data_IF_423615819000
#
_entry.id   IF_423615819000
#
_cell.length_a   1.000
_cell.length_b   1.000
_cell.length_c   1.000
_cell.angle_alpha   90.00
_cell.angle_beta   90.00
_cell.angle_gamma   90.00
#
_symmetry.space_group_name_H-M   'P 1'
#
loop_
_entity.id
_entity.type
_entity.pdbx_description
1 polymer ?
#
# COMPACT_ATOMS: atom_id res chain seq x y z
N UNK A 1 5.92 -15.97 3.97
CA UNK A 1 6.10 -14.14 4.39
C UNK A 1 5.40 -13.65 3.63
N UNK A 2 4.53 -12.69 4.19
CA UNK A 2 3.79 -11.71 3.42
C UNK A 2 4.55 -10.53 2.88
N UNK A 3 4.11 -10.20 1.41
CA UNK A 3 4.93 -9.36 0.81
C UNK A 3 3.94 -7.65 0.57
N UNK A 4 4.61 -6.61 1.22
CA UNK A 4 3.99 -5.49 0.91
C UNK A 4 4.50 -4.79 -0.12
N UNK A 5 4.44 -3.81 -0.69
CA UNK A 5 4.52 -2.74 -1.66
C UNK A 5 3.90 -1.56 -1.25
N UNK A 6 4.99 -0.63 -0.99
CA UNK A 6 5.19 0.51 -0.43
C UNK A 6 5.87 1.60 -1.72
N UNK A 7 4.08 2.48 -2.40
CA UNK A 7 4.71 3.38 -3.43
C UNK A 7 4.55 5.08 -2.71
N UNK A 8 5.64 5.39 -2.42
CA UNK A 8 5.66 6.94 -1.99
C UNK A 8 7.04 7.24 -2.43
N UNK A 9 6.89 8.94 -3.10
CA UNK A 9 7.91 9.33 -3.91
C UNK A 9 8.55 10.45 -2.68
N UNK A 10 8.42 10.26 -1.71
CA UNK A 10 8.91 10.73 -0.56
C UNK A 10 10.06 9.18 -0.23
N UNK A 11 11.18 9.58 -0.15
CA UNK A 11 12.38 8.69 0.34
C UNK A 11 12.28 8.58 1.36
N UNK A 12 12.36 9.07 2.39
CA UNK A 12 12.26 9.11 3.61
C UNK A 12 10.96 8.02 4.33
N UNK A 13 9.55 8.90 4.02
CA UNK A 13 8.69 8.06 4.69
C UNK A 13 8.35 6.69 4.32
N UNK A 14 9.30 6.08 2.93
CA UNK A 14 9.30 4.90 1.97
C UNK A 14 10.26 4.21 2.81
N UNK A 15 11.02 4.73 3.30
CA UNK A 15 12.43 4.07 4.46
C UNK A 15 11.72 3.31 5.54
N UNK A 16 11.01 4.38 6.13
CA UNK A 16 10.65 4.50 7.28
C UNK A 16 9.64 3.43 7.35
N UNK A 17 8.64 3.52 6.63
CA UNK A 17 7.87 1.98 6.43
C UNK A 17 8.13 1.06 5.83
N UNK A 18 9.52 0.86 5.15
CA UNK A 18 10.20 0.06 5.46
C UNK A 18 10.54 -0.95 6.68
N UNK A 19 10.82 0.23 6.97
CA UNK A 19 12.17 -0.36 8.51
C UNK A 19 11.13 -1.46 9.42
N UNK A 20 9.61 -0.19 9.68
CA UNK A 20 9.12 -1.10 11.16
C UNK A 20 8.34 -2.13 10.55
N UNK A 21 8.07 -2.04 8.60
CA UNK A 21 7.04 -3.56 8.39
C UNK A 21 8.15 -4.82 8.47
N UNK A 22 9.41 -4.38 8.29
CA UNK A 22 10.44 -5.28 7.88
C UNK A 22 10.27 -5.80 9.43
N UNK A 23 10.43 -5.08 10.53
CA UNK A 23 10.40 -5.40 11.93
C UNK A 23 9.33 -5.91 12.36
N UNK A 24 8.23 -6.17 11.63
CA UNK A 24 7.47 -6.94 12.05
C UNK A 24 6.81 -8.29 11.24
N UNK A 25 8.10 -8.71 10.68
CA UNK A 25 8.88 -9.68 9.68
C UNK A 25 7.81 -9.63 8.43
N UNK A 26 7.32 -8.91 7.66
CA UNK A 26 6.91 -8.76 6.49
C UNK A 26 7.92 -8.31 5.17
N UNK A 27 8.00 -8.69 4.03
CA UNK A 27 8.80 -8.35 3.01
C UNK A 27 8.32 -6.78 2.31
N UNK A 28 9.27 -6.06 2.21
CA UNK A 28 8.56 -5.02 1.66
C UNK A 28 9.28 -4.58 0.56
N UNK A 29 8.54 -4.35 -0.61
CA UNK A 29 9.36 -3.66 -2.04
C UNK A 29 8.84 -2.20 -2.17
N UNK A 30 9.35 -1.13 -2.84
CA UNK A 30 9.36 0.20 -2.54
C UNK A 30 9.73 0.50 -4.18
N UNK A 31 8.64 1.68 -4.48
CA UNK A 31 8.47 1.96 -5.47
C UNK A 31 8.42 3.66 -5.33
N UNK A 32 8.90 4.67 -6.62
CA UNK A 32 9.03 5.76 -6.24
C UNK A 32 8.16 6.78 -6.65
N UNK A 33 7.13 6.27 -7.54
CA UNK A 33 5.86 6.50 -8.47
C UNK A 33 4.69 5.17 -8.81
N UNK A 34 3.45 5.90 -8.76
CA UNK A 34 2.50 5.01 -9.45
C UNK A 34 2.83 4.02 -10.87
N UNK A 35 3.51 4.64 -11.68
CA UNK A 35 4.55 3.59 -12.73
C UNK A 35 5.47 2.61 -12.37
N UNK A 36 6.34 3.07 -11.52
CA UNK A 36 6.87 1.75 -10.94
C UNK A 36 6.56 0.63 -10.53
N UNK A 37 5.76 1.96 -9.22
CA UNK A 37 4.76 0.57 -9.03
C UNK A 37 3.78 -0.75 -9.04
N UNK A 38 3.08 0.26 -10.00
CA UNK A 38 2.19 -0.72 -11.45
C UNK A 38 3.67 -2.18 -12.00
N UNK A 39 4.58 -1.64 -12.08
CA UNK A 39 5.59 -2.61 -12.97
C UNK A 39 6.05 -3.54 -11.42
N UNK A 40 6.60 -2.75 -10.69
CA UNK A 40 6.79 -3.84 -9.14
C UNK A 40 5.59 -4.64 -9.07
N UNK A 41 4.20 -4.47 -9.39
CA UNK A 41 3.02 -5.34 -9.00
C UNK A 41 3.04 -6.47 -9.63
N UNK A 42 3.01 -6.37 -10.71
CA UNK A 42 3.22 -6.91 -12.39
C UNK A 42 4.46 -7.98 -12.16
N UNK A 43 5.62 -7.46 -11.89
CA UNK A 43 6.64 -8.62 -11.74
C UNK A 43 6.63 -9.50 -10.14
N UNK A 44 6.06 -8.94 -9.43
CA UNK A 44 6.02 -9.60 -8.12
C UNK A 44 4.95 -9.13 -7.10
N UNK A 45 3.43 -9.83 -7.90
CA UNK A 45 2.40 -9.38 -7.10
C UNK A 45 2.81 -9.30 -5.40
N UNK A 46 1.78 -8.53 -4.42
CA UNK A 46 1.62 -7.93 -3.13
C UNK A 46 0.45 -8.72 -2.66
N UNK A 47 0.32 -8.39 -1.42
CA UNK A 47 -0.57 -9.30 -0.39
C UNK A 47 -1.25 -8.02 0.03
N UNK A 48 -0.26 -6.70 0.40
CA UNK A 48 -1.15 -5.48 0.24
C UNK A 48 -0.12 -4.49 -0.42
N UNK A 49 -1.10 -3.44 -1.07
CA UNK A 49 -0.37 -2.37 -1.44
C UNK A 49 -0.47 -0.95 -0.43
N UNK A 50 0.47 -0.54 -0.14
CA UNK A 50 0.47 0.91 0.71
C UNK A 50 0.93 1.99 -0.16
N UNK A 51 0.12 3.19 -0.54
CA UNK A 51 0.23 4.37 -1.80
C UNK A 51 -0.21 5.38 -0.97
N UNK A 52 1.00 6.54 -1.46
CA UNK A 52 0.69 7.86 -1.27
C UNK A 52 -0.52 8.23 -2.76
N UNK A 53 -1.25 9.33 -2.62
CA UNK A 53 -2.05 9.58 -3.07
C UNK A 53 -1.63 11.18 -4.09
N UNK A 54 -0.79 11.42 -3.57
CA UNK A 54 -0.65 13.08 -3.99
C UNK A 54 1.61 12.48 -4.77
N UNK A 55 1.25 12.29 -6.13
CA UNK A 55 2.30 12.10 -6.51
C UNK A 55 2.46 12.75 -7.59
N UNK A 56 3.95 13.04 -8.13
CA UNK A 56 3.76 13.88 -9.78
C UNK A 56 3.35 12.26 -10.70
N UNK A 57 2.89 12.97 -11.69
CA UNK A 57 3.07 11.62 -12.89
C UNK A 57 1.16 11.26 -13.05
N UNK A 58 0.78 10.27 -11.66
CA UNK A 58 -0.50 9.35 -11.82
C UNK A 58 -0.81 9.68 -10.96
N UNK A 59 -2.20 10.00 -11.40
CA UNK A 59 -3.23 10.61 -10.59
C UNK A 59 -3.52 9.25 -9.02
N UNK A 60 -3.55 9.42 -8.61
CA UNK A 60 -3.74 8.25 -7.39
C UNK A 60 -4.80 7.68 -7.09
N UNK A 61 -6.00 8.11 -7.40
CA UNK A 61 -7.17 7.16 -8.21
C UNK A 61 -6.89 6.39 -9.43
N UNK A 62 -6.42 6.65 -10.37
CA UNK A 62 -6.08 6.05 -11.33
C UNK A 62 -5.10 4.88 -11.06
N UNK A 63 -4.14 5.16 -9.80
CA UNK A 63 -3.44 4.01 -9.51
C UNK A 63 -4.53 3.17 -8.67
N UNK A 64 -4.91 3.66 -8.07
CA UNK A 64 -5.91 2.54 -7.07
C UNK A 64 -6.77 1.95 -8.18
N UNK A 65 -7.52 2.50 -8.85
CA UNK A 65 -8.46 1.81 -10.37
C UNK A 65 -7.25 0.60 -10.78
N UNK A 66 -6.34 1.04 -11.16
CA UNK A 66 -5.19 -0.50 -12.02
C UNK A 66 -5.10 -1.01 -10.92
N UNK A 67 -4.60 -0.89 -10.19
CA UNK A 67 -4.33 -1.97 -8.62
C UNK A 67 -5.54 -2.84 -8.07
N UNK A 68 -6.74 -2.06 -8.22
CA UNK A 68 -8.00 -3.14 -8.43
C UNK A 68 -8.29 -4.20 -9.30
N UNK A 69 -8.13 -3.67 -10.62
CA UNK A 69 -8.19 -4.68 -11.60
C UNK A 69 -7.20 -5.91 -11.88
N UNK A 70 -5.75 -5.45 -10.72
CA UNK A 70 -4.73 -7.11 -10.98
C UNK A 70 -5.05 -8.09 -10.47
N UNK A 71 -4.89 -9.13 -11.13
CA UNK A 71 -4.71 -10.62 -10.81
C UNK A 71 -3.66 -11.18 -10.05
N UNK A 72 -3.37 -11.72 -9.14
CA UNK A 72 -4.45 -11.37 -7.94
C UNK A 72 -4.65 -9.87 -7.82
N UNK A 73 -6.00 -9.66 -6.87
CA UNK A 73 -6.04 -8.07 -6.55
C UNK A 73 -5.23 -8.16 -4.88
N UNK A 74 -4.57 -7.02 -4.56
CA UNK A 74 -4.02 -6.92 -3.46
C UNK A 74 -5.19 -5.69 -2.63
N UNK A 75 -4.73 -6.26 -1.31
CA UNK A 75 -5.39 -5.64 -0.27
C UNK A 75 -5.16 -3.78 -0.43
N UNK A 76 -5.50 -2.82 -0.77
CA UNK A 76 -5.23 -1.26 -1.05
C UNK A 76 -5.29 -0.65 0.44
N UNK A 77 -3.82 -0.14 1.04
CA UNK A 77 -4.00 1.03 1.73
C UNK A 77 -3.37 2.31 1.22
N UNK A 78 -4.88 3.93 1.15
CA UNK A 78 -4.40 4.84 1.21
C UNK A 78 -4.11 5.98 2.03
N UNK A 79 -2.65 6.38 1.40
CA UNK A 79 -2.20 7.61 2.64
C UNK A 79 -2.16 9.14 1.63
N UNK A 80 -2.73 10.44 2.66
CA UNK A 80 -2.30 11.96 1.74
C UNK A 80 -2.82 12.74 2.91
N UNK A 81 -2.17 13.72 2.36
CA UNK A 81 -2.12 14.94 3.14
C UNK A 81 -3.16 15.73 2.61
N UNK A 82 -4.22 15.05 1.75
CA UNK A 82 -5.38 15.55 1.23
C UNK A 82 -6.40 15.09 2.09
N UNK A 83 -7.40 15.84 2.56
CA UNK A 83 -8.96 15.07 3.03
C UNK A 83 -9.67 14.95 2.41
N UNK A 84 -9.97 15.82 1.16
CA UNK A 84 -10.79 15.34 -0.10
C UNK A 84 -10.39 14.15 -0.75
N UNK A 85 -8.81 13.83 -1.08
CA UNK A 85 -8.13 12.66 -2.10
C UNK A 85 -8.83 11.32 -1.12
N UNK A 86 -8.56 11.27 0.21
CA UNK A 86 -9.26 9.85 1.35
C UNK A 86 -10.26 9.86 1.16
N UNK A 87 -11.19 10.89 0.95
CA UNK A 87 -13.33 10.21 1.33
C UNK A 87 -12.95 10.45 -0.20
N UNK A 88 -12.46 10.36 -1.27
CA UNK A 88 -12.98 10.24 -2.69
C UNK A 88 -12.27 8.31 -2.81
N UNK A 89 -11.12 8.01 -1.91
CA UNK A 89 -10.65 6.95 -1.91
C UNK A 89 -11.53 5.90 -0.97
N UNK A 90 -11.85 6.23 -0.17
CA UNK A 90 -13.23 5.66 0.36
C UNK A 90 -13.96 4.04 -0.42
N UNK A 91 -14.37 4.86 -1.55
CA UNK A 91 -14.91 3.55 -2.78
C UNK A 91 -13.59 2.68 -2.59
N UNK A 92 -12.70 2.70 -2.84
CA UNK A 92 -11.60 1.13 -3.54
C UNK A 92 -11.27 1.08 -1.93
N UNK A 93 -11.40 1.27 -0.80
CA UNK A 93 -10.79 0.67 0.36
C UNK A 93 -11.11 1.56 1.82
N UNK A 94 -11.16 0.86 2.65
CA UNK A 94 -11.47 1.20 3.50
C UNK A 94 -10.12 1.64 4.85
N UNK A 95 -9.18 1.30 4.10
CA UNK A 95 -8.18 1.80 4.85
C UNK A 95 -7.11 3.33 4.38
N UNK A 96 -7.67 4.26 5.43
CA UNK A 96 -6.96 5.55 4.39
C UNK A 96 -6.53 6.00 5.78
N UNK A 97 -5.40 6.92 5.62
CA UNK A 97 -4.53 7.51 6.97
C UNK A 97 -4.06 9.08 6.05
N UNK A 98 -3.86 9.62 6.96
CA UNK A 98 -3.61 11.29 6.66
C UNK A 98 -2.28 11.23 7.04
N UNK A 99 -1.94 12.49 6.43
CA UNK A 99 -0.62 12.67 6.71
C UNK A 99 -0.87 13.63 7.95
N UNK A 100 0.19 13.93 8.66
CA UNK A 100 1.68 12.95 8.85
C UNK A 100 1.61 11.70 9.54
N UNK A 101 2.00 10.69 9.02
CA UNK A 101 1.47 9.47 9.56
C UNK A 101 1.97 9.02 11.18
N UNK A 102 0.56 8.51 11.59
CA UNK A 102 0.60 7.80 12.72
C UNK A 102 0.87 6.36 12.73
N UNK A 103 1.91 5.89 12.78
CA UNK A 103 2.87 4.81 12.61
C UNK A 103 2.10 3.56 13.18
N UNK A 104 1.78 3.95 14.58
CA UNK A 104 1.28 2.51 15.27
C UNK A 104 -0.32 2.64 14.54
N UNK A 105 -0.69 3.28 14.44
CA UNK A 105 -2.18 3.44 13.49
C UNK A 105 -2.29 2.43 12.15
N UNK A 106 -1.01 2.37 11.43
CA UNK A 106 -0.32 2.02 10.33
C UNK A 106 -0.60 0.63 10.72
N UNK A 107 0.28 0.56 11.63
CA UNK A 107 1.16 -1.11 12.02
C UNK A 107 -0.07 -1.68 12.29
N UNK A 108 -1.26 -1.25 13.05
CA UNK A 108 -2.44 -1.98 13.85
C UNK A 108 -3.29 -2.51 12.76
N UNK A 109 -3.26 -1.16 11.76
CA UNK A 109 -4.43 -1.74 10.32
C UNK A 109 -3.29 -2.60 9.77
N UNK A 110 -2.49 -3.51 9.18
CA UNK A 110 -1.56 -4.21 8.71
C UNK A 110 -1.65 -5.27 9.45
N UNK A 111 -1.63 -5.11 10.80
CA UNK A 111 -1.41 -6.67 11.51
C UNK A 111 -3.17 -6.93 12.03
N UNK A 112 -3.91 -6.16 11.54
CA UNK A 112 -5.53 -6.45 11.89
C UNK A 112 -5.98 -7.18 10.36
N UNK A 113 -5.63 -7.18 9.02
CA UNK A 113 -5.50 -7.77 8.11
C UNK A 113 -5.28 -8.76 7.69
N UNK A 114 -4.35 -9.48 8.72
CA UNK A 114 -3.77 -11.20 8.54
C UNK A 114 -3.73 -11.25 7.22
N UNK A 115 -2.53 -10.73 6.96
CA UNK A 115 -1.92 -11.26 5.38
C UNK A 115 -1.32 -12.59 5.38
N UNK A 116 -0.69 -12.99 6.49
CA UNK A 116 -0.40 -14.23 6.40
C UNK A 116 -1.27 -15.58 6.95
N UNK A 117 -2.48 -15.02 7.27
CA UNK A 117 -3.80 -15.95 7.45
C UNK A 117 -4.18 -16.22 5.51
N UNK A 118 -4.74 -15.10 5.19
CA UNK A 118 -4.46 -14.76 3.58
C UNK A 118 -3.91 -15.70 2.70
N UNK A 119 -2.58 -15.62 3.13
CA UNK A 119 -1.58 -16.96 2.10
C UNK A 119 -1.81 -18.20 2.24
N UNK A 120 -2.18 -18.40 3.61
CA UNK A 120 -2.71 -19.85 4.00
C UNK A 120 -4.21 -19.98 3.35
N UNK A 121 -5.19 -19.08 2.78
CA UNK A 121 -6.33 -19.42 2.67
C UNK A 121 -5.72 -19.81 0.52
N UNK A 122 -5.06 -18.77 0.07
CA UNK A 122 -4.88 -19.25 -1.24
C UNK A 122 -4.07 -20.90 -1.51
N UNK A 123 -3.75 -21.60 -0.68
CA UNK A 123 -2.89 -22.74 -0.91
C UNK A 123 -3.95 -24.01 -0.13
N UNK A 124 -4.92 -23.54 0.21
CA UNK A 124 -6.28 -24.22 0.76
C UNK A 124 -7.14 -24.50 -0.59
#
# INVERSE_FOLDING_TARGET
MPRILVIDDNAAIRELLRIVLEGEGYEVIEAADGAEGLQRYQAAPTDLVITDLQMPGMDGLELLMALQRMVPTPVLMAISGDREALTQTGRFTPYTFAKPLALEQVLAAVRNLDLRHRGSDETA
#
